data_IF_833801979776
#
_entry.id   IF_833801979776
#
_cell.length_a   1.000
_cell.length_b   1.000
_cell.length_c   1.000
_cell.angle_alpha   90.00
_cell.angle_beta   90.00
_cell.angle_gamma   90.00
#
_symmetry.space_group_name_H-M   'P 1'
#
loop_
_entity.id
_entity.type
_entity.pdbx_description
1 polymer ?
#
# COMPACT_ATOMS: atom_id res chain seq x y z
N UNK A 1 -28.91 -23.50 20.68
CA UNK A 1 -27.52 -23.92 21.32
C UNK A 1 -26.49 -25.23 20.27
N UNK A 2 -27.15 -25.50 19.43
CA UNK A 2 -26.32 -26.48 18.66
C UNK A 2 -25.57 -25.11 17.37
N UNK A 3 -27.19 -24.78 17.32
CA UNK A 3 -26.67 -23.40 16.19
C UNK A 3 -25.85 -22.32 16.26
N UNK A 4 -25.42 -21.89 17.39
CA UNK A 4 -24.51 -21.07 18.05
C UNK A 4 -23.36 -21.47 17.89
N UNK A 5 -22.70 -22.84 18.24
CA UNK A 5 -21.46 -23.44 17.96
C UNK A 5 -21.34 -23.61 16.61
N UNK A 6 -21.94 -23.92 15.85
CA UNK A 6 -22.12 -24.21 14.81
C UNK A 6 -21.43 -22.91 13.49
N UNK A 7 -22.22 -21.72 13.98
CA UNK A 7 -22.24 -20.50 13.35
C UNK A 7 -20.53 -20.04 13.85
N UNK A 8 -20.30 -20.00 15.27
CA UNK A 8 -19.29 -19.70 15.99
C UNK A 8 -18.12 -20.12 15.34
N UNK A 9 -18.17 -21.60 15.31
CA UNK A 9 -16.74 -22.39 14.80
C UNK A 9 -16.67 -22.02 12.81
N UNK A 10 -17.73 -21.93 12.41
CA UNK A 10 -17.61 -21.52 11.30
C UNK A 10 -16.91 -20.16 10.60
N UNK A 11 -17.62 -18.99 11.40
CA UNK A 11 -16.81 -17.55 11.11
C UNK A 11 -15.36 -17.92 12.11
N UNK A 12 -15.16 -18.84 12.81
CA UNK A 12 -13.22 -18.68 13.48
C UNK A 12 -12.59 -19.58 12.13
N UNK A 13 -13.29 -20.35 11.44
CA UNK A 13 -12.36 -21.28 10.62
C UNK A 13 -12.16 -19.94 9.40
N UNK A 14 -13.51 -19.50 9.27
CA UNK A 14 -13.29 -18.35 7.64
C UNK A 14 -12.47 -17.35 8.03
N UNK A 15 -12.42 -17.10 9.33
CA UNK A 15 -11.37 -15.55 10.08
C UNK A 15 -9.69 -16.37 10.19
N UNK A 16 -9.48 -17.45 10.43
CA UNK A 16 -8.42 -17.81 10.03
C UNK A 16 -7.55 -18.62 8.78
N UNK A 17 -8.66 -18.49 7.82
CA UNK A 17 -8.59 -19.15 6.59
C UNK A 17 -7.99 -17.67 6.16
N UNK A 18 -8.63 -16.63 6.31
CA UNK A 18 -8.35 -15.30 5.62
C UNK A 18 -7.28 -14.26 5.93
N UNK A 19 -6.72 -14.82 7.67
CA UNK A 19 -5.42 -14.26 7.88
C UNK A 19 -4.29 -15.42 7.38
N UNK A 20 -4.50 -16.58 7.42
CA UNK A 20 -3.54 -17.54 6.82
C UNK A 20 -3.14 -16.98 4.92
N UNK A 21 -4.10 -16.63 4.39
CA UNK A 21 -4.11 -16.39 3.46
C UNK A 21 -3.27 -15.20 3.26
N UNK A 22 -3.27 -14.08 4.08
CA UNK A 22 -2.37 -12.97 3.63
C UNK A 22 -1.15 -13.03 4.52
N UNK A 23 -1.16 -13.69 5.07
CA UNK A 23 0.33 -13.98 6.12
C UNK A 23 1.23 -14.48 4.81
N UNK A 24 0.91 -15.94 4.31
CA UNK A 24 1.30 -16.51 2.77
C UNK A 24 1.48 -15.53 2.05
N UNK A 25 0.55 -14.03 1.50
CA UNK A 25 0.98 -13.74 0.18
C UNK A 25 1.80 -12.95 0.06
N UNK A 26 2.88 -13.03 1.44
CA UNK A 26 4.11 -12.57 2.02
C UNK A 26 4.71 -10.97 1.03
N UNK A 27 4.25 -9.99 0.72
CA UNK A 27 3.82 -9.11 -0.28
C UNK A 27 4.28 -8.16 0.17
N UNK A 28 5.09 -7.79 0.20
CA UNK A 28 5.88 -6.14 0.14
C UNK A 28 4.45 -5.25 0.43
N UNK A 29 4.42 -3.77 1.19
CA UNK A 29 3.75 -2.95 1.23
C UNK A 29 3.51 -2.15 -0.28
N UNK A 30 2.68 -2.39 -1.23
CA UNK A 30 2.15 -2.14 -2.44
C UNK A 30 1.83 -0.58 -2.83
N UNK A 31 1.79 -0.40 -1.30
CA UNK A 31 1.17 0.91 -1.28
C UNK A 31 -0.63 1.67 -0.39
N UNK A 32 -0.21 0.99 0.59
CA UNK A 32 -2.00 1.21 1.77
C UNK A 32 -1.81 2.31 2.71
N UNK A 33 0.15 2.65 3.38
CA UNK A 33 0.33 3.09 4.31
C UNK A 33 -0.06 4.84 4.09
N UNK A 34 -1.65 4.99 3.62
CA UNK A 34 -2.08 6.34 3.51
C UNK A 34 -1.57 7.45 2.54
N UNK A 35 -0.38 6.96 1.73
CA UNK A 35 0.17 7.85 0.36
C UNK A 35 1.33 8.11 1.09
N UNK A 36 1.94 7.79 2.42
CA UNK A 36 2.95 8.21 2.72
C UNK A 36 4.45 7.33 1.73
N UNK A 37 3.93 6.60 0.81
CA UNK A 37 4.85 5.85 -0.56
C UNK A 37 4.74 7.15 -1.78
N UNK A 38 4.30 8.02 -1.17
CA UNK A 38 5.16 9.35 -2.13
C UNK A 38 6.17 10.20 -1.76
N UNK A 39 6.60 9.78 -0.48
CA UNK A 39 8.04 10.70 0.12
C UNK A 39 9.20 9.86 -1.11
N UNK A 40 9.48 10.72 -2.08
CA UNK A 40 10.97 10.20 -2.55
C UNK A 40 11.96 9.91 -1.85
N UNK A 41 12.44 8.64 -1.96
CA UNK A 41 13.51 8.12 -1.55
C UNK A 41 13.60 7.42 0.24
N UNK A 42 12.31 7.21 0.16
CA UNK A 42 11.61 5.87 1.34
C UNK A 42 11.91 4.56 0.88
N UNK A 43 12.72 3.58 1.29
CA UNK A 43 12.82 2.33 1.32
C UNK A 43 11.84 1.79 2.22
N UNK A 44 11.66 2.19 2.84
CA UNK A 44 10.82 1.76 4.54
C UNK A 44 9.36 2.36 4.88
N UNK A 45 8.55 2.11 4.88
CA UNK A 45 7.03 2.50 5.54
C UNK A 45 7.32 3.33 6.52
N UNK A 46 7.87 4.57 7.68
CA UNK A 46 7.96 5.47 8.89
C UNK A 46 6.85 4.86 9.67
N UNK A 47 5.50 4.52 9.43
CA UNK A 47 4.02 4.15 10.30
C UNK A 47 4.47 2.80 10.69
N UNK A 48 4.87 1.90 9.73
CA UNK A 48 5.00 0.37 10.06
C UNK A 48 6.23 -0.93 9.89
N UNK A 49 7.35 0.50 9.66
CA UNK A 49 8.76 -0.01 9.18
C UNK A 49 8.80 -1.64 8.20
N UNK A 50 7.57 -1.37 7.26
CA UNK A 50 7.94 -2.69 6.25
C UNK A 50 8.64 -2.01 5.11
N UNK A 51 9.23 -2.74 4.59
CA UNK A 51 9.78 -2.56 3.10
C UNK A 51 8.35 -2.16 1.92
N UNK A 52 9.02 -1.47 1.20
CA UNK A 52 7.98 -0.50 0.12
C UNK A 52 8.54 -1.61 -1.51
N UNK A 53 7.37 -2.19 -2.02
CA UNK A 53 6.96 -2.65 -3.07
C UNK A 53 7.92 -1.26 -4.20
N UNK A 54 9.08 -1.32 -4.79
CA UNK A 54 9.80 -0.55 -5.88
C UNK A 54 9.11 -0.42 -7.43
N UNK A 55 8.14 -1.53 -7.46
CA UNK A 55 7.76 -2.16 -8.78
C UNK A 55 6.33 -1.97 -8.49
N UNK A 56 5.48 -1.35 -7.76
CA UNK A 56 4.55 -0.94 -7.37
C UNK A 56 3.66 0.06 -8.56
N UNK A 57 2.66 -0.12 -9.05
CA UNK A 57 2.27 0.96 -10.01
C UNK A 57 1.77 1.85 -9.04
N UNK A 58 1.34 2.18 -8.16
CA UNK A 58 0.94 3.23 -7.45
C UNK A 58 2.30 4.52 -7.33
N UNK A 59 3.86 3.95 -7.65
CA UNK A 59 4.58 4.85 -7.72
C UNK A 59 4.29 6.05 -8.96
N UNK A 60 3.67 5.51 -10.25
CA UNK A 60 3.43 6.08 -11.63
C UNK A 60 2.25 7.23 -10.96
N UNK A 61 1.50 6.41 -10.27
CA UNK A 61 0.04 7.51 -9.69
C UNK A 61 0.24 8.41 -9.01
N UNK A 62 1.34 8.29 -7.72
CA UNK A 62 2.05 9.26 -7.23
C UNK A 62 2.19 10.63 -7.68
N UNK A 63 2.66 10.36 -8.71
CA UNK A 63 3.17 11.86 -9.14
C UNK A 63 1.55 12.43 -9.21
N UNK A 64 1.42 13.61 -8.08
CA UNK A 64 0.09 13.95 -8.05
C UNK A 64 -0.18 14.52 -9.21
N UNK A 65 -1.57 14.97 -9.63
CA UNK A 65 -1.51 15.30 -10.80
C UNK A 65 -1.32 16.99 -10.58
N UNK A 66 -1.44 17.46 -9.26
CA UNK A 66 -1.77 18.56 -8.29
C UNK A 66 -0.03 19.01 -8.45
N UNK A 67 1.18 18.12 -8.22
CA UNK A 67 2.30 18.11 -8.46
C UNK A 67 3.11 19.11 -9.99
N UNK A 68 2.31 18.17 -10.52
CA UNK A 68 2.66 18.06 -11.77
C UNK A 68 2.36 19.17 -12.45
N UNK A 69 1.81 19.70 -12.47
CA UNK A 69 1.04 21.42 -12.66
C UNK A 69 1.43 22.25 -11.83
N UNK A 70 1.99 21.94 -10.63
CA UNK A 70 2.89 23.06 -9.63
C UNK A 70 4.42 23.24 -10.87
N UNK A 71 5.10 22.30 -11.10
CA UNK A 71 5.94 21.94 -11.95
C UNK A 71 6.01 22.81 -13.12
N UNK A 72 4.92 22.60 -13.92
CA UNK A 72 4.50 22.76 -15.03
C UNK A 72 4.44 24.79 -15.13
N UNK A 73 3.86 24.80 -13.83
CA UNK A 73 3.88 26.34 -13.10
C UNK A 73 5.59 26.74 -12.85
N UNK A 74 6.06 26.22 -12.71
CA UNK A 74 7.22 26.85 -11.95
C UNK A 74 8.33 27.10 -12.89
N UNK A 75 7.82 26.62 -14.48
CA UNK A 75 8.90 26.77 -15.49
C UNK A 75 10.11 26.29 -15.22
N UNK A 76 10.39 24.78 -14.78
CA UNK A 76 11.55 24.20 -14.69
C UNK A 76 12.24 23.24 -15.86
N UNK A 77 11.28 22.96 -16.62
CA UNK A 77 11.31 22.07 -17.94
C UNK A 77 12.48 22.33 -19.02
N UNK A 78 13.32 23.40 -18.57
CA UNK A 78 14.47 23.62 -19.23
C UNK A 78 15.88 23.42 -19.03
N UNK A 79 16.05 21.99 -17.40
CA UNK A 79 17.28 21.76 -17.14
C UNK A 79 17.29 20.58 -16.98
N UNK A 80 16.81 19.52 -18.19
CA UNK A 80 17.53 18.15 -18.20
C UNK A 80 17.92 17.86 -19.31
N UNK A 81 18.95 18.18 -20.56
CA UNK A 81 19.78 17.75 -20.98
C UNK A 81 21.10 17.67 -20.60
#
# INVERSE_FOLDING_TARGET
MATFFLTFGLLMIIMLGMATGVIMMGRTIKGSCGGLNAIADADQCLVCNKDIDPDSPLRERLACPRARKMLERAGLDEVTD
#
